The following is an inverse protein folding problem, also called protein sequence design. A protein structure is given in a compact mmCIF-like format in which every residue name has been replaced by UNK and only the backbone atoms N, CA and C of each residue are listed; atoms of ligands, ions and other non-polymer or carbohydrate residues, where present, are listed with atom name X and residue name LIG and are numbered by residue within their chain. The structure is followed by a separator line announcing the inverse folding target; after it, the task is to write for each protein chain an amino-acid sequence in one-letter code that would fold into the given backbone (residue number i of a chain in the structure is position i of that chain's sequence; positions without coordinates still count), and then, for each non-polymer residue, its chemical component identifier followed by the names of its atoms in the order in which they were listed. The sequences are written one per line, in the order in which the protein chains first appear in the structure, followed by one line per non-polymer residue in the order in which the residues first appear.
data_IF_300222770273
#
_entry.id   IF_300222770273
#
_cell.length_a   1.000
_cell.length_b   1.000
_cell.length_c   1.000
_cell.angle_alpha   90.00
_cell.angle_beta   90.00
_cell.angle_gamma   90.00
#
_symmetry.space_group_name_H-M   'P 1'
#
loop_
_entity.id
_entity.type
_entity.pdbx_description
1 polymer ?
#
# COMPACT_ATOMS: atom_id res chain seq x y z
N UNK A 1 -32.34 -14.63 -9.32
CA UNK A 1 -32.34 -13.94 -8.44
C UNK A 1 -30.41 -14.86 -7.30
N UNK A 2 -29.89 -14.66 -7.64
CA UNK A 2 -28.50 -15.40 -6.71
C UNK A 2 -28.60 -15.04 -5.31
N UNK A 3 -28.46 -16.50 -5.07
CA UNK A 3 -28.50 -16.25 -3.49
C UNK A 3 -27.17 -15.10 -2.98
N UNK A 4 -27.48 -14.57 -1.87
CA UNK A 4 -26.28 -13.75 -0.93
C UNK A 4 -25.46 -14.81 -0.25
N UNK A 5 -25.39 -15.62 0.19
CA UNK A 5 -24.42 -16.76 0.08
C UNK A 5 -23.53 -17.19 -1.71
N UNK A 6 -24.22 -17.37 -2.47
CA UNK A 6 -23.44 -17.67 -3.39
C UNK A 6 -22.24 -16.55 -3.78
N UNK A 7 -22.96 -15.14 -4.16
CA UNK A 7 -22.31 -14.01 -3.77
C UNK A 7 -20.94 -13.96 -2.87
N UNK A 8 -21.36 -14.13 -2.00
CA UNK A 8 -20.36 -14.39 -0.96
C UNK A 8 -19.41 -15.65 -1.28
N UNK A 9 -18.85 -16.64 -2.21
CA UNK A 9 -17.96 -17.76 -2.66
C UNK A 9 -17.59 -17.41 -3.99
N UNK A 10 -18.09 -16.55 -4.56
CA UNK A 10 -17.94 -16.36 -5.70
C UNK A 10 -16.85 -15.27 -6.06
N UNK A 11 -16.45 -14.31 -5.53
CA UNK A 11 -15.39 -13.34 -5.44
C UNK A 11 -15.69 -12.27 -6.03
N UNK A 12 -17.25 -12.49 -5.99
CA UNK A 12 -17.81 -11.03 -6.69
C UNK A 12 -17.73 -9.73 -5.79
N UNK A 13 -17.28 -8.95 -6.63
CA UNK A 13 -17.13 -7.42 -6.15
C UNK A 13 -18.19 -6.78 -6.21
N UNK A 14 -19.51 -6.44 -5.04
CA UNK A 14 -20.27 -5.63 -5.27
C UNK A 14 -20.57 -4.13 -5.49
N UNK A 15 -19.28 -3.65 -6.33
CA UNK A 15 -19.62 -2.10 -6.44
C UNK A 15 -17.95 -2.49 -7.69
N UNK A 16 -18.53 -1.55 -8.67
CA UNK A 16 -17.47 -1.51 -10.17
C UNK A 16 -15.95 -1.04 -9.31
N UNK A 17 -14.90 -1.73 -10.70
CA UNK A 17 -13.46 -1.65 -10.05
C UNK A 17 -13.31 -0.02 -9.89
N UNK A 18 -13.72 0.69 -10.67
CA UNK A 18 -13.87 2.45 -10.47
C UNK A 18 -13.24 2.96 -9.12
N UNK A 19 -14.81 2.36 -8.25
CA UNK A 19 -15.45 2.38 -7.09
C UNK A 19 -14.53 2.28 -6.17
N UNK A 20 -14.15 1.17 -6.34
CA UNK A 20 -13.49 0.34 -5.24
C UNK A 20 -11.87 0.82 -5.63
N UNK A 21 -11.65 1.13 -6.41
CA UNK A 21 -9.79 1.80 -6.62
C UNK A 21 -9.93 3.41 -6.41
N UNK A 22 -11.18 3.95 -6.18
CA UNK A 22 -11.00 5.04 -5.25
C UNK A 22 -11.30 4.94 -4.08
N UNK A 23 -12.01 4.09 -3.44
CA UNK A 23 -12.11 4.11 -2.26
C UNK A 23 -10.19 3.47 -1.60
N UNK A 24 -9.42 2.60 -1.96
CA UNK A 24 -8.71 1.87 -1.75
C UNK A 24 -7.39 3.30 -1.89
N UNK A 25 -7.31 4.08 -2.74
CA UNK A 25 -6.70 5.35 -2.62
C UNK A 25 -7.40 6.37 -2.28
N UNK A 26 -8.08 6.60 -1.37
CA UNK A 26 -8.79 7.43 -0.50
C UNK A 26 -8.30 7.69 0.84
N UNK A 27 -7.90 9.11 1.25
CA UNK A 27 -7.57 8.88 2.86
C UNK A 27 -8.74 9.05 3.57
N UNK A 28 -8.76 8.89 4.86
CA UNK A 28 -9.47 8.58 5.64
C UNK A 28 -11.12 9.39 5.91
N UNK A 29 -10.83 10.62 5.77
CA UNK A 29 -12.16 11.68 5.51
C UNK A 29 -12.88 11.13 4.16
N UNK A 30 -12.16 10.78 3.26
CA UNK A 30 -12.43 10.77 1.38
C UNK A 30 -13.14 9.22 1.29
N UNK A 31 -12.70 8.31 2.16
CA UNK A 31 -13.15 6.76 2.15
C UNK A 31 -14.71 7.08 2.94
N UNK A 32 -14.84 7.72 4.38
CA UNK A 32 -16.11 8.05 4.85
C UNK A 32 -17.27 8.32 3.76
N UNK A 33 -17.10 9.27 3.46
CA UNK A 33 -17.93 9.76 2.26
C UNK A 33 -18.49 8.71 0.85
N UNK A 34 -17.42 8.14 0.93
CA UNK A 34 -17.40 7.56 -0.39
C UNK A 34 -17.98 6.14 -0.23
N UNK A 35 -18.00 5.93 1.48
CA UNK A 35 -18.63 4.63 2.08
C UNK A 35 -20.34 4.89 2.22
N UNK A 36 -20.25 6.21 2.68
CA UNK A 36 -21.94 6.72 2.97
C UNK A 36 -22.53 7.13 1.43
N UNK A 37 -22.06 7.28 0.43
CA UNK A 37 -22.74 7.23 -0.82
C UNK A 37 -23.26 5.75 -0.92
N UNK A 38 -23.22 4.53 -0.52
CA UNK A 38 -23.24 2.92 -0.88
C UNK A 38 -24.48 2.78 0.52
N UNK A 39 -25.50 1.72 -0.33
CA UNK A 39 -26.25 1.50 1.14
C UNK A 39 -25.57 0.41 1.79
N UNK A 40 -26.28 0.02 3.30
CA UNK A 40 -25.56 -0.48 3.93
C UNK A 40 -25.23 -2.22 3.92
N UNK A 41 -26.26 -2.41 3.11
CA UNK A 41 -25.67 -3.81 2.61
C UNK A 41 -24.69 -3.76 1.56
N UNK A 42 -24.65 -2.96 0.70
CA UNK A 42 -23.39 -3.06 0.19
C UNK A 42 -22.28 -2.93 0.64
N UNK A 43 -22.28 -1.91 1.71
CA UNK A 43 -20.93 -1.81 2.30
C UNK A 43 -21.04 -3.12 3.00
N UNK A 44 -21.36 -3.85 3.35
CA UNK A 44 -21.42 -5.19 4.54
C UNK A 44 -20.92 -6.49 3.43
N UNK A 45 -21.28 -6.35 2.39
CA UNK A 45 -21.09 -7.20 1.13
C UNK A 45 -19.31 -6.52 0.95
N UNK A 46 -19.06 -5.74 0.41
CA UNK A 46 -17.88 -5.40 0.38
C UNK A 46 -16.82 -5.16 1.16
N UNK A 47 -17.19 -5.06 2.60
CA UNK A 47 -16.33 -5.34 4.30
C UNK A 47 -15.84 -6.84 3.58
N UNK A 48 -16.56 -7.62 3.52
CA UNK A 48 -16.69 -9.11 3.40
C UNK A 48 -15.75 -9.61 2.30
N UNK A 49 -16.04 -8.91 1.15
CA UNK A 49 -15.23 -9.38 -0.45
C UNK A 49 -13.62 -7.99 0.30
N UNK A 50 -13.41 -7.63 1.14
CA UNK A 50 -12.43 -6.99 1.24
C UNK A 50 -11.51 -7.75 1.90
N UNK A 51 -11.73 -8.42 3.06
CA UNK A 51 -11.27 -9.22 4.42
C UNK A 51 -10.63 -10.33 3.80
N UNK A 52 -11.15 -11.08 2.93
CA UNK A 52 -10.47 -12.09 2.39
C UNK A 52 -8.84 -11.74 1.06
N UNK A 53 -9.28 -10.04 0.85
CA UNK A 53 -8.07 -10.32 0.34
C UNK A 53 -7.00 -9.38 1.43
N UNK A 54 -5.72 -10.05 1.51
CA UNK A 54 -4.13 -9.40 2.25
C UNK A 54 -4.11 -8.38 1.66
N UNK A 55 -4.29 -7.54 0.97
CA UNK A 55 -3.71 -6.55 0.25
C UNK A 55 -5.04 -5.17 0.28
N UNK A 56 -6.36 -5.79 0.54
CA UNK A 56 -7.40 -4.72 0.99
C UNK A 56 -7.61 -4.92 2.14
N UNK A 57 -7.29 -5.65 3.53
CA UNK A 57 -7.89 -6.16 4.82
C UNK A 57 -7.85 -4.88 5.67
N UNK A 58 -6.72 -3.79 5.74
CA UNK A 58 -6.95 -2.46 5.83
C UNK A 58 -8.48 -1.65 5.80
N UNK A 59 -8.73 -1.56 4.16
CA UNK A 59 -9.75 -1.26 3.46
C UNK A 59 -10.83 -1.62 4.58
N UNK A 60 -11.36 -3.11 4.39
CA UNK A 60 -11.98 -4.17 4.71
C UNK A 60 -12.64 -3.26 6.69
N UNK A 61 -11.24 -3.51 7.22
CA UNK A 61 -11.79 -2.78 8.71
C UNK A 61 -12.33 -1.46 8.80
N UNK A 62 -11.69 -0.61 8.19
CA UNK A 62 -12.14 1.01 7.93
C UNK A 62 -13.64 1.03 7.60
N UNK A 63 -13.97 0.19 6.36
CA UNK A 63 -15.68 0.27 5.71
C UNK A 63 -16.44 -0.93 7.04
N UNK A 64 -15.64 -2.01 7.68
CA UNK A 64 -16.83 -2.97 8.53
C UNK A 64 -16.50 -1.78 10.13
N UNK A 65 -15.87 -1.03 10.19
CA UNK A 65 -16.44 0.12 11.06
C UNK A 65 -17.43 1.10 11.33
N UNK A 66 -17.89 1.46 9.93
CA UNK A 66 -19.44 1.72 9.51
C UNK A 66 -20.08 1.45 9.42
N UNK A 67 -20.18 0.02 9.51
CA UNK A 67 -21.22 -0.86 9.29
C UNK A 67 -22.36 -1.54 10.78
N UNK A 68 -23.00 -2.04 10.42
CA UNK A 68 -23.88 -2.59 11.67
C UNK A 68 -23.08 -4.03 12.19
N UNK A 69 -23.30 -4.52 13.33
CA UNK A 69 -23.23 -6.01 13.97
C UNK A 69 -23.82 -6.98 13.40
N UNK A 70 -25.05 -6.48 13.39
CA UNK A 70 -26.12 -7.46 12.05
C UNK A 70 -26.04 -7.51 10.88
N UNK A 71 -25.73 -6.61 10.56
CA UNK A 71 -25.39 -6.76 8.73
C UNK A 71 -24.24 -7.19 8.31
N UNK A 72 -23.67 -7.29 8.47
CA UNK A 72 -22.45 -8.16 8.99
C UNK A 72 -22.27 -9.85 9.35
N UNK A 73 -23.13 -9.72 10.38
CA UNK A 73 -23.40 -11.39 10.56
C UNK A 73 -24.48 -11.68 9.62
N UNK A 74 -25.86 -11.33 9.05
CA UNK A 74 -26.48 -11.42 8.06
C UNK A 74 -25.84 -12.06 6.85
N UNK A 75 -24.86 -11.43 6.69
CA UNK A 75 -24.62 -11.61 5.40
C UNK A 75 -22.92 -12.60 5.31
N UNK A 76 -22.07 -12.15 6.42
CA UNK A 76 -20.79 -13.36 6.90
C UNK A 76 -20.60 -14.13 7.66
N UNK A 77 -21.84 -14.38 8.34
CA UNK A 77 -21.99 -15.25 9.59
C UNK A 77 -21.14 -14.87 10.40
N UNK A 78 -20.41 -16.31 11.06
CA UNK A 78 -19.31 -16.37 12.06
C UNK A 78 -17.93 -14.88 11.77
N UNK A 79 -17.49 -15.08 10.01
CA UNK A 79 -16.86 -14.21 9.36
C UNK A 79 -17.23 -12.83 9.69
N UNK A 80 -18.51 -12.43 9.67
CA UNK A 80 -18.83 -11.23 10.28
C UNK A 80 -18.81 -10.94 11.59
N UNK A 81 -19.51 -11.54 11.98
CA UNK A 81 -19.27 -11.59 13.78
C UNK A 81 -17.59 -10.99 14.41
N UNK A 82 -16.39 -11.98 13.48
CA UNK A 82 -15.24 -11.35 13.56
C UNK A 82 -14.58 -10.30 12.96
N UNK A 83 -15.21 -9.91 11.97
CA UNK A 83 -14.61 -8.71 11.31
C UNK A 83 -15.26 -7.30 12.00
N UNK A 84 -16.28 -7.58 12.63
CA UNK A 84 -16.62 -6.67 13.32
C UNK A 84 -16.10 -6.61 14.52
N UNK A 85 -16.02 -7.34 15.36
CA UNK A 85 -14.90 -7.10 16.68
C UNK A 85 -13.46 -6.74 15.97
N UNK A 86 -12.81 -7.24 15.25
CA UNK A 86 -11.46 -6.75 14.44
C UNK A 86 -11.76 -4.97 14.09
N UNK A 87 -12.78 -4.60 13.75
CA UNK A 87 -12.81 -3.07 12.97
C UNK A 87 -12.93 -2.76 14.45
N UNK A 88 -13.47 -3.03 15.70
CA UNK A 88 -13.89 -2.23 17.01
C UNK A 88 -12.59 -2.06 17.84
N UNK A 89 -11.68 -3.40 17.29
CA UNK A 89 -10.71 -3.34 18.46
C UNK A 89 -9.62 -2.18 18.20
N UNK A 90 -9.34 -1.72 18.97
CA UNK A 90 -8.43 -0.16 18.95
C UNK A 90 -6.86 -1.04 18.81
N UNK A 91 -6.90 -1.27 17.32
CA UNK A 91 -5.95 -1.55 16.73
C UNK A 91 -5.59 0.01 17.29
N UNK A 92 -4.35 -0.52 17.90
CA UNK A 92 -3.00 0.50 18.43
C UNK A 92 -2.74 1.12 17.71
N UNK A 93 -3.20 2.67 17.38
CA UNK A 93 -3.26 3.73 15.79
C UNK A 93 -2.38 2.91 15.21
N UNK A 94 -3.00 2.42 14.03
CA UNK A 94 -1.78 2.22 12.47
C UNK A 94 -1.12 3.53 12.85
N UNK A 95 -0.16 3.40 13.07
CA UNK A 95 1.06 4.76 13.14
C UNK A 95 0.78 4.71 11.41
N UNK A 96 0.38 6.20 10.88
CA UNK A 96 0.98 6.60 9.83
C UNK A 96 2.69 5.90 9.13
N UNK A 97 2.24 4.71 8.42
CA UNK A 97 3.72 4.31 8.25
C UNK A 97 4.65 5.46 8.10
N UNK A 98 5.17 5.80 9.14
CA UNK A 98 6.29 7.26 8.76
C UNK A 98 7.16 6.92 8.14
N UNK A 99 7.12 6.75 6.68
CA UNK A 99 8.14 7.15 5.70
C UNK A 99 8.66 8.47 6.00
N UNK A 100 9.06 8.25 7.48
CA UNK A 100 9.83 9.34 8.13
C UNK A 100 10.29 9.11 9.15
N UNK A 101 11.12 8.04 9.05
CA UNK A 101 12.26 6.94 9.71
C UNK A 101 13.69 6.96 8.98
N UNK A 102 13.88 7.31 7.62
CA UNK A 102 15.11 6.85 7.18
C UNK A 102 15.88 8.23 7.75
N UNK A 103 16.84 8.15 8.17
CA UNK A 103 17.69 8.30 9.19
C UNK A 103 18.78 9.35 8.19
N UNK A 104 18.15 10.58 8.21
CA UNK A 104 19.43 11.91 6.80
C UNK A 104 20.38 11.16 6.81
N UNK A 105 20.61 10.91 5.08
CA UNK A 105 21.83 10.63 4.30
C UNK A 105 22.07 11.62 5.17
N UNK A 106 23.28 11.34 5.53
CA UNK A 106 24.47 12.90 5.61
C UNK A 106 25.50 12.61 4.56
N UNK A 107 25.71 13.40 3.51
CA UNK A 107 26.34 14.13 2.83
C UNK A 107 27.88 14.08 3.64
N UNK A 108 28.85 13.10 3.38
CA UNK A 108 30.07 13.35 3.86
C UNK A 108 30.71 14.83 3.36
N UNK A 109 30.74 15.76 4.77
CA UNK A 109 31.24 17.25 4.02
C UNK A 109 33.00 17.16 3.95
N UNK A 110 33.29 15.88 3.83
CA UNK A 110 34.70 15.80 3.74
C UNK A 110 35.15 16.23 2.61
N UNK A 111 35.73 17.60 2.50
CA UNK A 111 36.73 18.14 0.95
C UNK A 111 37.36 17.12 0.61
N UNK A 112 37.04 16.37 -0.87
CA UNK A 112 37.69 15.74 -1.61
C UNK A 112 39.33 15.96 -1.48
N UNK A 113 39.81 15.13 -0.70
CA UNK A 113 41.58 15.43 -0.69
C UNK A 113 42.00 15.78 -2.53
N UNK A 114 42.68 16.85 -2.26
CA UNK A 114 43.13 17.53 -3.40
C UNK A 114 44.20 16.44 -4.17
N UNK A 115 43.85 16.30 -5.13
CA UNK A 115 44.59 15.44 -6.31
C UNK A 115 45.67 15.65 -6.08
N UNK A 116 46.79 15.13 -5.65
CA UNK A 116 48.30 15.17 -5.82
C UNK A 116 48.06 15.59 -7.79
N UNK A 117 48.65 16.70 -8.22
CA UNK A 117 49.37 16.92 -9.33
C UNK A 117 50.57 15.62 -10.14
N UNK A 118 49.72 15.22 -11.00
CA UNK A 118 51.01 14.20 -11.52
C UNK A 118 51.95 14.90 -12.51
N UNK A 119 53.51 14.91 -12.14
CA UNK A 119 54.51 15.49 -12.36
C UNK A 119 54.81 14.62 -13.70
N UNK A 120 54.51 15.48 -14.84
CA UNK A 120 54.78 14.73 -16.01
C UNK A 120 56.28 15.02 -16.18
N UNK A 121 56.94 13.77 -16.17
CA UNK A 121 58.37 13.61 -16.27
C UNK A 121 58.54 13.18 -17.36
N UNK A 122 58.89 14.52 -18.29
CA UNK A 122 59.24 14.03 -19.51
C UNK A 122 60.99 13.08 -19.74
N UNK A 123 60.17 11.66 -19.87
CA UNK A 123 61.83 11.21 -20.15
C UNK A 123 61.26 10.95 -21.82
N UNK A 124 62.46 11.83 -22.40
CA UNK A 124 63.42 12.26 -23.27
C UNK A 124 64.37 11.49 -23.33
N UNK A 125 65.09 10.40 -24.12
CA UNK A 125 65.83 9.55 -24.91
C UNK A 125 65.64 8.75 -25.75
N UNK A 126 65.49 8.83 -26.85
CA UNK A 126 66.10 8.54 -28.05
C UNK A 126 66.55 6.68 -28.33
N UNK A 127 65.89 5.94 -28.93
CA UNK A 127 66.99 5.21 -30.06
C UNK A 127 65.93 4.13 -31.31
N UNK A 128 66.68 4.80 -32.19
CA UNK A 128 66.28 4.37 -33.40
C UNK A 128 66.16 3.30 -33.52
N UNK A 129 64.71 2.13 -34.84
CA UNK A 129 65.41 1.21 -35.95
C UNK A 129 63.90 1.16 -36.65
N UNK A 130 64.67 0.80 -38.19
CA UNK A 130 64.14 0.81 -38.99
C UNK A 130 62.43 0.04 -39.87
N UNK A 131 62.07 0.78 -40.78
CA UNK A 131 60.97 0.18 -41.95
C UNK A 131 61.34 -1.42 -42.04
N UNK A 132 60.53 -2.21 -43.28
CA UNK A 132 59.01 -1.73 -43.50
C UNK A 132 57.80 -3.00 -43.63
N UNK A 133 56.57 -3.13 -44.36
CA UNK A 133 56.92 -3.63 -45.71
C UNK A 133 55.10 -2.90 -46.13
#
# INVERSE_FOLDING_TARGET
MFSSREAFENDFCPVREELLGEMYRANEHGLARLVESVSSDVRAMLALFCYRRSHLYSLALSIAASCSERELIQLGGRVGSALYALSREPTARAAPSSSGHRKPITLSTKPLSTFSPLADEPDDEYFVEAVPA
#
